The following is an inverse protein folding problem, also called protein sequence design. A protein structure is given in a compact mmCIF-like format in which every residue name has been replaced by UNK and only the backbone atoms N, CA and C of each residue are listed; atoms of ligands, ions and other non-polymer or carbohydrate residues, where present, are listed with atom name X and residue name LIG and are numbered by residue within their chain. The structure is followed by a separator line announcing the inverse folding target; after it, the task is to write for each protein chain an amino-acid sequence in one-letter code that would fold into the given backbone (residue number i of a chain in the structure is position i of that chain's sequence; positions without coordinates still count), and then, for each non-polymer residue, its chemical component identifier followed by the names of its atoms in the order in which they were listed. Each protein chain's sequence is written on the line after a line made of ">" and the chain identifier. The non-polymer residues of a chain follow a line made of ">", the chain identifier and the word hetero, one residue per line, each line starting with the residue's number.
data_IF_899845616722
#
_entry.id   IF_899845616722
#
_cell.length_a   1.000
_cell.length_b   1.000
_cell.length_c   1.000
_cell.angle_alpha   90.00
_cell.angle_beta   90.00
_cell.angle_gamma   90.00
#
_symmetry.space_group_name_H-M   'P 1'
#
loop_
_entity.id
_entity.type
_entity.pdbx_description
1 polymer ?
#
# COMPACT_ATOMS: atom_id res chain seq x y z
N UNK A 1 -5.64 -12.97 -11.78
CA UNK A 1 -4.18 -13.22 -11.04
C UNK A 1 -4.69 -12.14 -9.37
N UNK A 2 -4.72 -10.70 -9.79
CA UNK A 2 -4.84 -9.60 -8.93
C UNK A 2 -6.27 -9.70 -8.25
N UNK A 3 -7.24 -10.30 -9.03
CA UNK A 3 -8.24 -10.16 -8.10
C UNK A 3 -8.27 -10.83 -7.02
N UNK A 4 -7.49 -12.02 -6.91
CA UNK A 4 -7.28 -13.01 -5.89
C UNK A 4 -6.39 -13.23 -4.88
N UNK A 5 -5.87 -11.57 -4.43
CA UNK A 5 -5.09 -11.91 -3.21
C UNK A 5 -5.47 -12.32 -2.26
N UNK A 6 -4.56 -13.16 -1.48
CA UNK A 6 -5.23 -13.95 -0.50
C UNK A 6 -5.44 -12.87 0.68
N UNK A 7 -6.27 -13.06 1.90
CA UNK A 7 -6.12 -12.18 2.97
C UNK A 7 -7.44 -11.36 2.93
N UNK A 8 -7.05 -10.65 3.73
CA UNK A 8 -8.66 -9.43 4.13
C UNK A 8 -7.89 -8.20 4.45
N UNK A 9 -9.11 -7.29 4.28
CA UNK A 9 -8.23 -5.95 4.15
C UNK A 9 -7.54 -5.14 5.85
N UNK A 10 -8.71 -6.28 6.57
CA UNK A 10 -8.61 -5.46 8.04
C UNK A 10 -7.24 -6.41 8.58
N UNK A 11 -6.59 -7.56 7.94
CA UNK A 11 -5.26 -8.22 8.91
C UNK A 11 -4.07 -7.76 8.16
N UNK A 12 -3.34 -6.94 8.44
CA UNK A 12 -2.22 -6.59 8.39
C UNK A 12 -0.83 -8.13 7.64
N UNK A 13 -1.56 -8.92 8.64
CA UNK A 13 -0.23 -10.60 8.49
C UNK A 13 -0.70 -10.57 6.87
N UNK A 14 -1.83 -10.79 6.60
CA UNK A 14 -1.98 -10.81 4.72
C UNK A 14 -1.70 -10.15 3.90
N UNK A 15 -1.07 -11.22 2.69
CA UNK A 15 -0.47 -10.15 1.45
C UNK A 15 -1.72 -8.49 1.36
N UNK A 16 -2.87 -9.18 1.20
CA UNK A 16 -4.31 -7.78 0.99
C UNK A 16 -4.05 -6.97 1.83
N UNK A 17 -4.13 -7.49 3.31
CA UNK A 17 -3.85 -6.02 4.44
C UNK A 17 -2.78 -5.45 4.26
N UNK A 18 -1.92 -6.01 4.39
CA UNK A 18 -0.33 -5.45 4.18
C UNK A 18 -0.06 -4.40 3.27
N UNK A 19 -0.95 -4.97 2.12
CA UNK A 19 -1.03 -3.52 0.70
C UNK A 19 -1.67 -2.51 1.07
N UNK A 20 -2.91 -2.90 1.79
CA UNK A 20 -3.99 -1.97 2.22
C UNK A 20 -3.23 -1.23 3.58
N UNK A 21 -2.69 -1.47 4.15
CA UNK A 21 -2.07 -0.70 5.51
C UNK A 21 -0.99 0.14 4.65
N UNK A 22 0.17 -0.42 3.89
CA UNK A 22 0.83 0.38 3.22
C UNK A 22 0.47 1.47 2.50
N UNK A 23 -0.67 1.61 1.92
CA UNK A 23 -1.55 2.55 0.84
C UNK A 23 -2.01 3.47 1.87
N UNK A 24 -1.95 3.41 2.81
CA UNK A 24 -2.88 4.22 4.07
C UNK A 24 -1.77 4.74 4.69
N UNK A 25 -0.52 4.70 4.51
CA UNK A 25 0.34 5.25 5.34
C UNK A 25 1.06 5.80 4.18
N UNK A 26 1.07 5.48 2.85
CA UNK A 26 1.83 6.45 1.62
C UNK A 26 0.97 7.47 1.55
N UNK A 27 -0.34 7.37 1.38
CA UNK A 27 -1.54 8.51 1.33
C UNK A 27 -1.14 9.25 2.27
N UNK A 28 -1.65 8.98 3.58
CA UNK A 28 -1.66 10.26 4.66
C UNK A 28 -0.06 10.99 4.71
N UNK A 29 1.34 9.93 4.55
CA UNK A 29 2.19 10.92 4.32
C UNK A 29 2.12 11.58 3.14
N UNK A 30 1.95 11.33 1.64
CA UNK A 30 1.90 12.09 0.44
C UNK A 30 0.71 13.41 1.15
N UNK A 31 -0.21 13.24 1.82
CA UNK A 31 -0.73 14.40 2.30
C UNK A 31 -0.38 14.97 3.19
N UNK A 32 0.20 14.68 3.98
CA UNK A 32 0.85 15.75 5.33
C UNK A 32 2.16 16.22 5.11
N UNK A 33 2.95 15.83 3.80
CA UNK A 33 3.71 16.95 3.46
C UNK A 33 3.54 18.15 2.22
N UNK A 34 2.23 17.21 1.60
CA UNK A 34 1.86 18.07 0.67
C UNK A 34 0.90 19.31 0.84
N UNK A 35 -0.03 18.96 2.31
CA UNK A 35 -1.12 19.91 2.04
C UNK A 35 -0.73 21.14 3.21
N UNK A 36 -0.84 22.01 3.29
CA UNK A 36 -0.86 23.07 4.32
C UNK A 36 -1.64 22.54 6.13
N UNK A 37 -0.95 22.51 6.68
CA UNK A 37 -1.27 21.57 8.47
C UNK A 37 -2.98 21.73 8.77
N UNK A 38 -3.76 23.13 8.62
CA UNK A 38 -4.78 23.32 8.90
C UNK A 38 -5.55 22.45 7.87
N UNK A 39 -5.30 22.43 6.46
CA UNK A 39 -6.19 21.72 5.59
C UNK A 39 -6.20 20.49 5.59
N UNK A 40 -4.64 19.94 5.94
CA UNK A 40 -4.32 18.47 6.21
C UNK A 40 -4.96 18.08 7.59
N UNK A 41 -5.31 18.42 8.43
CA UNK A 41 -6.53 18.31 9.99
C UNK A 41 -7.37 18.07 9.42
N UNK A 42 -8.55 19.39 8.96
CA UNK A 42 -9.50 18.90 8.83
C UNK A 42 -9.86 18.06 8.04
N UNK A 43 -9.16 17.81 6.68
CA UNK A 43 -9.55 16.41 5.84
C UNK A 43 -9.02 15.05 6.04
N UNK A 44 -8.36 14.74 6.92
CA UNK A 44 -7.84 13.44 7.33
C UNK A 44 -7.69 13.00 8.60
N UNK A 45 -8.32 14.28 9.64
CA UNK A 45 -8.01 13.92 11.04
C UNK A 45 -9.45 14.31 11.38
N UNK A 46 -10.01 14.87 11.00
CA UNK A 46 -11.85 15.24 11.49
C UNK A 46 -12.77 14.26 11.31
N UNK A 47 -12.48 13.69 10.27
CA UNK A 47 -13.34 12.45 9.56
C UNK A 47 -12.81 11.18 9.15
N UNK A 48 -13.73 10.26 9.50
CA UNK A 48 -12.51 8.77 9.68
C UNK A 48 -13.39 8.58 7.98
N UNK A 49 -14.33 8.71 7.33
CA UNK A 49 -15.08 8.34 6.12
C UNK A 49 -14.53 9.37 4.90
N UNK A 50 -14.45 10.74 5.57
CA UNK A 50 -13.78 11.88 4.59
C UNK A 50 -12.46 11.85 4.58
N UNK A 51 -11.50 11.40 5.28
CA UNK A 51 -9.80 10.67 5.65
C UNK A 51 -9.79 9.89 4.13
N UNK A 52 -10.60 8.48 4.34
CA UNK A 52 -10.59 7.74 3.64
C UNK A 52 -11.05 7.96 2.32
N UNK A 53 -11.84 8.76 1.97
CA UNK A 53 -12.43 9.28 0.78
C UNK A 53 -10.89 9.82 -0.37
N UNK A 54 -10.75 10.75 0.62
CA UNK A 54 -9.72 11.53 0.23
C UNK A 54 -7.90 10.99 0.11
N UNK A 55 -7.85 9.78 0.78
CA UNK A 55 -6.92 8.93 0.16
C UNK A 55 -7.04 8.37 -1.00
N UNK A 56 -8.39 7.71 -0.79
CA UNK A 56 -8.46 7.24 -2.32
C UNK A 56 -8.38 8.38 -3.10
N UNK A 57 -8.75 9.39 -3.05
CA UNK A 57 -8.71 10.66 -4.30
C UNK A 57 -7.48 10.39 -4.44
N UNK A 58 -6.44 10.76 -3.66
CA UNK A 58 -4.60 10.94 -4.52
C UNK A 58 -4.60 10.44 -5.08
N UNK A 59 -4.83 9.07 -5.22
CA UNK A 59 -4.82 7.65 -5.76
C UNK A 59 -5.17 7.69 -7.01
N UNK A 60 -6.77 8.06 -7.53
CA UNK A 60 -7.47 8.44 -8.28
C UNK A 60 -6.67 9.66 -9.39
N UNK A 61 -6.62 10.76 -8.01
CA UNK A 61 -5.49 11.29 -9.31
C UNK A 61 -4.23 11.43 -9.83
N UNK A 62 -3.77 10.50 -9.39
CA UNK A 62 -2.81 9.62 -10.34
C UNK A 62 -2.85 8.86 -11.58
N UNK A 63 -3.77 8.14 -11.15
CA UNK A 63 -4.59 7.22 -12.27
C UNK A 63 -5.29 7.86 -13.48
N UNK A 64 -6.38 9.08 -13.05
CA UNK A 64 -7.12 9.56 -13.81
C UNK A 64 -6.38 10.66 -14.86
N UNK A 65 -5.04 11.08 -14.29
CA UNK A 65 -4.14 11.71 -15.10
C UNK A 65 -3.21 10.99 -16.08
N UNK A 66 -3.23 9.83 -15.64
CA UNK A 66 -2.95 9.29 -17.10
C UNK A 66 -3.46 9.18 -18.31
N UNK A 67 -4.73 9.15 -17.86
CA UNK A 67 -6.12 9.16 -18.92
C UNK A 67 -6.48 10.28 -19.23
N UNK A 68 -5.90 11.40 -18.90
CA UNK A 68 -6.06 13.12 -19.42
C UNK A 68 -7.17 13.68 -18.48
N UNK A 69 -7.24 12.72 -17.18
CA UNK A 69 -8.47 13.24 -16.47
C UNK A 69 -7.86 13.83 -15.39
N UNK A 70 -8.29 14.91 -15.25
CA UNK A 70 -7.79 16.06 -13.90
C UNK A 70 -8.84 15.92 -12.66
N UNK A 71 -9.33 14.84 -11.56
CA UNK A 71 -10.37 14.96 -10.81
C UNK A 71 -10.01 16.44 -9.63
N UNK A 72 -11.12 16.79 -9.76
CA UNK A 72 -11.20 18.06 -8.81
C UNK A 72 -11.56 17.80 -7.27
N UNK A 73 -11.40 18.25 -6.36
CA UNK A 73 -11.88 18.48 -5.35
C UNK A 73 -12.15 20.15 -4.29
N UNK A 74 -13.27 20.04 -3.61
CA UNK A 74 -13.06 21.29 -2.98
C UNK A 74 -13.10 20.80 -1.47
N UNK A 75 -11.81 21.22 -0.68
CA UNK A 75 -11.46 22.52 -1.37
C UNK A 75 -10.20 22.15 -1.97
N UNK A 76 -9.76 22.60 -3.19
CA UNK A 76 -8.59 22.70 -3.86
C UNK A 76 -7.45 22.05 -3.49
N UNK A 77 -7.15 20.27 -3.64
CA UNK A 77 -5.73 20.26 -3.43
C UNK A 77 -4.71 20.48 -4.35
N UNK A 78 -3.03 20.67 -4.06
CA UNK A 78 -2.24 20.71 -4.89
C UNK A 78 -1.93 19.55 -5.77
N UNK A 79 -1.50 19.38 -6.25
CA UNK A 79 -0.98 17.67 -7.13
C UNK A 79 -0.15 17.15 -5.97
N UNK A 80 -0.61 15.91 -5.85
CA UNK A 80 -0.09 14.88 -5.27
C UNK A 80 0.48 13.86 -6.12
N UNK A 81 -0.07 13.68 -7.73
CA UNK A 81 0.04 12.33 -8.54
C UNK A 81 1.82 12.45 -8.81
N UNK A 82 2.60 13.58 -8.95
CA UNK A 82 3.97 12.68 -9.07
C UNK A 82 5.09 13.13 -7.64
N UNK A 83 4.38 12.76 -6.38
CA UNK A 83 5.27 12.58 -5.41
C UNK A 83 6.00 11.34 -5.02
N UNK A 84 7.65 11.55 -4.67
CA UNK A 84 8.40 10.74 -4.86
C UNK A 84 7.61 9.02 -3.40
N UNK A 85 6.85 9.07 -3.12
CA UNK A 85 6.31 8.14 -2.39
C UNK A 85 5.59 7.10 -3.31
N UNK A 86 5.08 7.34 -4.02
CA UNK A 86 3.94 6.37 -5.39
C UNK A 86 5.53 5.55 -6.10
N UNK A 87 6.29 5.94 -5.59
CA UNK A 87 7.25 5.26 -5.90
C UNK A 87 7.77 3.78 -5.48
N UNK A 88 7.94 4.42 -3.84
CA UNK A 88 7.63 3.01 -3.14
C UNK A 88 6.52 2.10 -2.66
N UNK A 89 4.96 2.81 -3.30
CA UNK A 89 4.23 2.14 -3.22
C UNK A 89 3.70 1.04 -4.31
N UNK A 90 4.42 1.64 -6.08
CA UNK A 90 4.40 0.82 -6.56
C UNK A 90 5.77 -0.64 -6.70
N UNK A 91 7.09 -0.39 -6.02
CA UNK A 91 7.89 -1.23 -5.33
C UNK A 91 7.63 -2.23 -4.69
N UNK A 92 6.61 -1.69 -3.23
CA UNK A 92 5.43 -2.57 -2.76
C UNK A 92 4.37 -3.99 -3.52
N UNK A 93 4.23 -2.75 -4.34
CA UNK A 93 2.73 -3.67 -5.25
C UNK A 93 3.56 -4.76 -5.83
N UNK A 94 4.54 -4.63 -6.54
CA UNK A 94 5.18 -5.53 -7.64
C UNK A 94 6.03 -6.63 -6.58
N UNK A 95 6.43 -6.48 -5.42
CA UNK A 95 6.94 -7.18 -4.71
C UNK A 95 5.88 -8.36 -4.47
N UNK A 96 4.59 -7.67 -4.05
CA UNK A 96 3.29 -8.09 -3.68
C UNK A 96 2.72 -9.59 -4.52
N UNK A 97 2.93 -8.56 -6.08
CA UNK A 97 2.48 -9.35 -7.01
C UNK A 97 3.36 -10.51 -7.54
N UNK A 98 4.45 -10.41 -7.69
CA UNK A 98 5.79 -11.55 -7.57
C UNK A 98 5.41 -12.67 -7.26
N UNK A 99 5.02 -12.59 -6.11
CA UNK A 99 4.57 -14.01 -5.13
C UNK A 99 3.30 -14.48 -5.22
N UNK A 100 2.38 -13.69 -5.79
CA UNK A 100 0.93 -14.07 -6.03
C UNK A 100 0.66 -15.59 -6.90
N UNK A 101 1.40 -16.22 -8.03
CA UNK A 101 1.43 -17.63 -8.60
C UNK A 101 1.70 -18.41 -7.23
N UNK A 102 2.44 -18.20 -6.71
CA UNK A 102 2.92 -19.77 -6.04
C UNK A 102 2.17 -19.16 -4.84
N UNK A 103 1.73 -18.05 -4.21
CA UNK A 103 0.93 -18.17 -3.45
C UNK A 103 -0.96 -18.75 -3.80
N UNK A 104 -1.26 -18.78 -4.78
CA UNK A 104 -2.74 -19.51 -5.54
C UNK A 104 -2.14 -20.68 -5.76
N UNK A 105 -0.91 -21.30 -6.47
CA UNK A 105 -0.74 -22.44 -6.72
C UNK A 105 -1.06 -23.42 -5.21
N UNK A 106 -0.14 -22.59 -3.97
CA UNK A 106 -0.28 -23.60 -2.83
C UNK A 106 -1.53 -23.61 -2.45
N UNK A 107 -2.55 -22.18 -2.86
CA UNK A 107 -4.13 -22.31 -2.16
C UNK A 107 -4.56 -23.20 -2.91
N UNK A 108 -4.60 -23.18 -4.14
CA UNK A 108 -5.54 -24.25 -5.25
C UNK A 108 -4.66 -25.98 -4.27
N UNK A 109 -3.81 -26.14 -4.43
CA UNK A 109 -3.00 -27.42 -4.17
C UNK A 109 -3.57 -27.70 -2.48
N UNK A 110 -3.95 -26.81 -1.56
CA UNK A 110 -4.70 -27.10 -0.12
C UNK A 110 -6.58 -27.42 -0.66
N UNK A 111 -6.34 -26.48 -1.57
CA UNK A 111 -8.13 -27.59 -1.66
C UNK A 111 -8.43 -28.55 -2.79
N UNK A 112 -7.17 -28.83 -3.74
CA UNK A 112 -7.35 -30.27 -4.49
C UNK A 112 -7.19 -31.33 -3.40
N UNK A 113 -6.17 -31.10 -2.48
CA UNK A 113 -5.70 -32.42 -1.77
C UNK A 113 -6.99 -32.11 -0.55
N UNK A 114 -7.98 -31.40 -0.36
CA UNK A 114 -8.95 -31.75 0.52
C UNK A 114 -10.05 -32.21 -0.22
N UNK A 115 -9.73 -32.16 -1.46
CA UNK A 115 -10.85 -33.05 -1.98
C UNK A 115 -10.77 -34.18 -2.49
N UNK A 116 -9.48 -34.61 -2.16
CA UNK A 116 -9.00 -36.00 -1.84
C UNK A 116 -8.34 -36.11 -3.60
N UNK A 117 -7.72 -34.67 -3.76
CA UNK A 117 -6.48 -35.37 -4.85
C UNK A 117 -5.23 -35.62 -4.15
N UNK A 118 -4.28 -35.51 -4.68
CA UNK A 118 -2.95 -35.73 -4.49
C UNK A 118 -2.74 -34.84 -3.34
N UNK A 119 -1.61 -34.92 -2.45
CA UNK A 119 -0.82 -34.32 -1.63
C UNK A 119 -0.56 -33.25 -1.81
N UNK A 120 -0.13 -31.62 -1.16
CA UNK A 120 0.61 -30.64 -1.18
C UNK A 120 1.76 -30.27 -1.81
N UNK A 121 2.56 -30.76 -3.08
CA UNK A 121 4.01 -30.31 -3.46
C UNK A 121 4.77 -29.53 -2.48
N UNK A 122 5.74 -30.50 -1.57
CA UNK A 122 6.58 -29.82 -0.73
C UNK A 122 7.05 -28.63 -0.89
N UNK A 123 7.47 -28.16 -1.62
CA UNK A 123 7.59 -26.53 -2.22
C UNK A 123 7.33 -25.91 -2.03
N UNK A 124 5.82 -25.80 -2.65
CA UNK A 124 4.59 -25.03 -1.96
C UNK A 124 4.57 -25.39 -0.66
N UNK A 125 3.77 -26.44 0.02
CA UNK A 125 3.86 -26.27 1.52
C UNK A 125 4.69 -25.57 1.96
N UNK A 126 6.20 -25.78 2.07
CA UNK A 126 7.05 -25.08 2.33
C UNK A 126 7.10 -23.41 2.01
N UNK A 127 6.52 -23.04 0.88
CA UNK A 127 6.74 -21.27 0.98
C UNK A 127 5.41 -20.63 1.45
N UNK A 128 6.56 -19.33 2.34
CA UNK A 128 5.20 -18.76 3.64
C UNK A 128 5.99 -17.40 2.38
N UNK A 129 4.79 -16.46 2.97
CA UNK A 129 4.43 -14.99 2.13
C UNK A 129 5.17 -14.20 2.92
N UNK A 130 6.80 -13.66 1.85
CA UNK A 130 7.75 -12.96 2.31
C UNK A 130 6.88 -11.03 2.40
N UNK A 131 6.88 -10.61 3.63
CA UNK A 131 6.54 -9.32 4.33
C UNK A 131 7.04 -8.26 3.32
N UNK A 132 6.48 -7.10 2.83
CA UNK A 132 6.91 -6.20 2.62
C UNK A 132 8.11 -5.35 3.70
N UNK A 133 9.57 -4.75 2.90
CA UNK A 133 10.42 -4.37 4.16
C UNK A 133 10.30 -3.29 4.29
N UNK A 134 8.91 -2.35 3.20
CA UNK A 134 8.70 -0.46 2.87
C UNK A 134 8.83 -0.03 4.72
N UNK A 135 8.18 -0.59 5.81
CA UNK A 135 8.66 -0.35 6.99
C UNK A 135 9.75 0.14 7.60
N UNK A 136 10.42 -0.95 7.48
CA UNK A 136 11.75 -0.76 8.10
C UNK A 136 12.56 -0.20 7.37
N UNK A 137 12.15 0.11 5.89
CA UNK A 137 12.83 0.98 4.90
C UNK A 137 12.47 2.53 4.99
N UNK A 138 11.43 2.38 5.59
CA UNK A 138 11.08 4.45 5.97
C UNK A 138 11.97 4.35 7.55
N UNK A 139 11.58 3.73 8.49
CA UNK A 139 12.49 4.25 9.62
C UNK A 139 13.53 4.00 9.78
N UNK A 140 13.94 2.74 8.52
CA UNK A 140 15.85 3.56 8.53
C UNK A 140 16.15 5.16 7.57
N UNK A 141 15.11 5.08 7.09
CA UNK A 141 15.18 6.80 6.60
C UNK A 141 14.74 7.75 7.66
N UNK A 142 14.17 7.72 8.44
CA UNK A 142 13.66 8.66 9.56
C UNK A 142 15.15 8.28 10.33
N UNK A 143 15.47 7.52 10.76
CA UNK A 143 16.78 7.19 11.22
C UNK A 143 18.24 7.97 11.12
N UNK A 144 18.23 8.39 9.68
CA UNK A 144 18.67 8.67 9.41
C UNK A 144 18.82 10.63 9.14
N UNK A 145 17.61 10.66 8.91
CA UNK A 145 17.35 12.23 8.92
C UNK A 145 17.62 12.62 10.76
N UNK A 146 17.21 11.60 11.47
CA UNK A 146 17.51 12.07 12.72
C UNK A 146 18.64 12.76 13.19
N UNK A 147 19.84 11.23 12.35
CA UNK A 147 21.39 11.53 12.41
C UNK A 147 21.89 13.02 11.91
N UNK A 148 21.29 13.58 10.60
CA UNK A 148 21.56 14.37 10.22
C UNK A 148 21.19 15.28 10.39
N UNK A 149 19.74 15.73 11.32
CA UNK A 149 18.60 16.75 11.51
C UNK A 149 19.49 17.38 12.76
N UNK A 150 20.56 17.44 13.38
CA UNK A 150 21.14 18.54 14.12
C UNK A 150 21.27 19.44 13.66
N UNK A 151 21.60 19.63 12.48
CA UNK A 151 22.08 20.53 11.31
C UNK A 151 21.09 21.41 10.97
N UNK A 152 20.04 21.22 10.77
CA UNK A 152 18.36 21.69 10.27
C UNK A 152 17.65 22.40 10.86
N UNK A 153 18.01 23.50 11.87
CA UNK A 153 17.28 24.43 12.60
C UNK A 153 17.81 26.22 11.35
#
# INVERSE_FOLDING_TARGET
>A
MVMNIPGRLQDRRTPLGELNWIFTAITDTIAWTVLPRAIFRRLFRDDLMVAALLRNFLLAERIMRFYHCTPMSHPKLPPTHNHPLWDSWDLAVDQCLAQLPTLLEKEKAHTDAANGGPPVPPHLASFEYRHSTFFSEQLKAFEVWLGQGGIAR
#
